data_IF_303031415977
#
_entry.id   IF_303031415977
#
_cell.length_a   1.000
_cell.length_b   1.000
_cell.length_c   1.000
_cell.angle_alpha   90.00
_cell.angle_beta   90.00
_cell.angle_gamma   90.00
#
_symmetry.space_group_name_H-M   'P 1'
#
loop_
_entity.id
_entity.type
_entity.pdbx_description
1 polymer ?
#
# COMPACT_ATOMS: atom_id res chain seq x y z
N UNK A 1 -21.17 -21.95 -2.76
CA UNK A 1 -22.04 -21.06 -3.60
C UNK A 1 -21.68 -19.79 -3.48
N UNK A 2 -21.41 -18.81 -4.58
CA UNK A 2 -21.93 -17.42 -4.58
C UNK A 2 -23.02 -16.63 -4.08
N UNK A 3 -23.38 -16.09 -3.38
CA UNK A 3 -24.65 -15.53 -3.04
C UNK A 3 -25.35 -14.77 -3.55
N UNK A 4 -26.68 -15.60 -3.82
CA UNK A 4 -27.53 -15.11 -4.86
C UNK A 4 -27.48 -13.34 -4.58
N UNK A 5 -27.28 -12.72 -3.74
CA UNK A 5 -27.32 -11.40 -3.49
C UNK A 5 -26.23 -10.57 -4.15
N UNK A 6 -25.55 -10.78 -4.43
CA UNK A 6 -23.69 -10.95 -5.12
C UNK A 6 -24.28 -10.75 -6.79
N UNK A 7 -24.58 -11.96 -6.95
CA UNK A 7 -25.10 -12.15 -8.52
C UNK A 7 -26.14 -11.21 -8.80
N UNK A 8 -27.05 -10.68 -8.32
CA UNK A 8 -28.22 -9.84 -8.62
C UNK A 8 -27.21 -8.39 -8.73
N UNK A 9 -26.12 -8.20 -7.56
CA UNK A 9 -25.36 -6.88 -7.16
C UNK A 9 -24.46 -6.78 -8.37
N UNK A 10 -23.99 -7.93 -9.41
CA UNK A 10 -22.98 -8.23 -10.37
C UNK A 10 -23.97 -8.10 -11.75
N UNK A 11 -25.18 -8.72 -11.86
CA UNK A 11 -25.94 -8.15 -12.74
C UNK A 11 -26.49 -6.37 -12.95
N UNK A 12 -26.59 -6.03 -11.88
CA UNK A 12 -26.84 -4.56 -11.92
C UNK A 12 -25.74 -3.82 -12.40
N UNK A 13 -24.68 -4.04 -11.57
CA UNK A 13 -23.80 -3.09 -12.34
C UNK A 13 -23.15 -3.58 -13.36
N UNK A 14 -23.07 -4.68 -14.08
CA UNK A 14 -23.06 -4.56 -15.89
C UNK A 14 -24.17 -4.20 -16.11
N UNK A 15 -25.71 -4.16 -16.15
CA UNK A 15 -26.46 -3.27 -16.84
C UNK A 15 -26.26 -1.78 -16.65
N UNK A 16 -25.39 -1.04 -15.23
CA UNK A 16 -25.24 -0.08 -15.39
C UNK A 16 -23.96 0.40 -16.87
N UNK A 17 -22.89 -0.75 -16.51
CA UNK A 17 -21.79 -0.54 -17.82
C UNK A 17 -22.32 -0.85 -18.87
N UNK A 18 -23.17 -1.99 -19.28
CA UNK A 18 -23.17 -1.99 -20.59
C UNK A 18 -24.32 -0.57 -20.82
N UNK A 19 -25.06 0.14 -20.31
CA UNK A 19 -26.02 1.20 -20.51
C UNK A 19 -25.01 2.32 -21.13
N UNK A 20 -23.59 2.54 -20.26
CA UNK A 20 -22.82 3.22 -20.99
C UNK A 20 -22.19 3.53 -22.75
N UNK A 21 -22.65 2.65 -23.16
CA UNK A 21 -21.98 2.01 -24.40
C UNK A 21 -23.08 2.30 -25.36
N UNK A 22 -24.41 2.67 -25.04
CA UNK A 22 -25.85 1.94 -25.65
C UNK A 22 -26.86 3.30 -26.09
N UNK A 23 -26.65 4.01 -25.01
CA UNK A 23 -27.96 4.65 -25.12
C UNK A 23 -27.56 6.18 -24.30
N UNK A 24 -27.87 7.21 -24.98
CA UNK A 24 -27.57 8.78 -24.43
C UNK A 24 -28.41 9.34 -23.39
N UNK A 25 -29.65 8.59 -23.31
CA UNK A 25 -30.75 9.04 -22.40
C UNK A 25 -30.89 9.08 -20.52
N UNK A 26 -30.04 7.63 -20.09
CA UNK A 26 -29.67 7.28 -18.78
C UNK A 26 -28.41 7.95 -17.89
N UNK A 27 -28.81 9.28 -18.02
CA UNK A 27 -27.71 10.10 -17.20
C UNK A 27 -28.08 10.45 -15.43
N UNK A 28 -28.49 9.43 -15.30
CA UNK A 28 -28.69 9.33 -13.76
C UNK A 28 -28.60 7.58 -13.27
N UNK A 29 -27.05 7.34 -12.84
CA UNK A 29 -26.86 6.41 -12.03
C UNK A 29 -27.19 6.58 -11.01
N UNK A 30 -27.84 5.49 -10.21
CA UNK A 30 -28.11 5.50 -9.21
C UNK A 30 -27.44 4.23 -7.99
N UNK A 31 -26.22 5.57 -8.25
CA UNK A 31 -24.69 5.19 -7.19
C UNK A 31 -25.01 4.67 -6.08
N UNK A 32 -26.28 5.80 -5.58
CA UNK A 32 -26.48 5.33 -3.82
C UNK A 32 -27.34 4.02 -4.04
N UNK A 33 -28.01 3.63 -4.62
CA UNK A 33 -28.55 1.95 -4.67
C UNK A 33 -27.37 1.35 -4.33
N UNK A 34 -26.56 1.38 -5.75
CA UNK A 34 -25.37 0.20 -5.38
C UNK A 34 -24.26 0.53 -4.01
N UNK A 35 -23.87 1.48 -3.63
CA UNK A 35 -23.46 1.84 -2.73
C UNK A 35 -24.13 0.65 -1.60
N UNK A 36 -25.37 1.37 -1.45
CA UNK A 36 -26.30 0.58 -0.06
C UNK A 36 -26.27 -0.86 -0.09
N UNK A 37 -25.96 -1.23 -1.49
CA UNK A 37 -26.20 -3.23 -1.81
C UNK A 37 -24.68 -3.66 -1.21
N UNK A 38 -23.76 -2.58 -2.03
CA UNK A 38 -22.15 -3.18 -1.44
C UNK A 38 -22.07 -3.00 0.12
N UNK A 39 -22.53 -2.14 0.61
CA UNK A 39 -22.62 -2.03 1.95
C UNK A 39 -22.85 -3.04 2.25
N UNK A 40 -24.67 -3.64 2.53
CA UNK A 40 -25.19 -4.56 3.41
C UNK A 40 -24.66 -6.37 2.81
N UNK A 41 -23.80 -5.97 1.49
CA UNK A 41 -23.13 -7.66 1.31
C UNK A 41 -21.90 -7.40 1.89
N UNK A 42 -21.23 -6.35 2.34
CA UNK A 42 -19.79 -6.43 3.00
C UNK A 42 -20.26 -6.68 4.96
N UNK A 43 -21.00 -5.75 4.60
CA UNK A 43 -21.46 -5.86 6.47
C UNK A 43 -21.94 -7.20 6.73
N UNK A 44 -22.85 -8.09 6.06
CA UNK A 44 -22.62 -9.59 6.34
C UNK A 44 -22.14 -10.30 6.12
N UNK A 45 -20.54 -10.06 5.39
CA UNK A 45 -19.82 -11.00 5.08
C UNK A 45 -18.81 -10.16 6.28
N UNK A 46 -18.58 -9.61 6.66
CA UNK A 46 -17.62 -9.37 8.00
C UNK A 46 -18.42 -9.66 9.53
N UNK A 47 -19.44 -10.08 9.48
CA UNK A 47 -20.19 -10.96 10.67
C UNK A 47 -19.80 -12.33 10.64
N UNK A 48 -19.69 -13.02 9.56
CA UNK A 48 -19.53 -13.86 9.12
C UNK A 48 -18.48 -14.88 9.19
N UNK A 49 -18.76 -15.75 10.35
CA UNK A 49 -17.76 -17.07 10.41
C UNK A 49 -17.26 -18.27 9.48
N UNK A 50 -17.97 -18.47 8.45
CA UNK A 50 -17.85 -18.67 7.10
C UNK A 50 -16.44 -17.87 6.25
N UNK A 51 -15.49 -17.81 6.73
CA UNK A 51 -13.92 -17.06 6.40
C UNK A 51 -13.67 -17.05 4.93
N UNK A 52 -13.95 -18.21 4.71
CA UNK A 52 -13.53 -18.49 2.48
C UNK A 52 -14.79 -17.83 1.96
N UNK A 53 -15.68 -17.79 2.16
CA UNK A 53 -17.01 -17.53 1.92
C UNK A 53 -17.17 -16.09 1.62
N UNK A 54 -16.72 -15.32 2.92
CA UNK A 54 -16.69 -14.05 3.23
C UNK A 54 -16.02 -13.28 2.82
N UNK A 55 -14.30 -13.59 2.52
CA UNK A 55 -13.20 -13.03 1.56
C UNK A 55 -13.77 -13.05 0.14
N UNK A 56 -14.16 -13.77 0.00
CA UNK A 56 -14.71 -13.85 -1.93
C UNK A 56 -15.60 -13.20 -2.22
N UNK A 57 -16.63 -12.80 -1.11
CA UNK A 57 -17.82 -11.53 -1.00
C UNK A 57 -17.11 -10.36 -0.83
N UNK A 58 -15.96 -9.97 -0.15
CA UNK A 58 -15.17 -8.51 -0.02
C UNK A 58 -14.43 -8.69 -1.20
N UNK A 59 -14.04 -9.52 -1.44
CA UNK A 59 -13.02 -9.46 -2.89
C UNK A 59 -14.20 -8.75 -4.07
N UNK A 60 -15.46 -9.14 -4.34
CA UNK A 60 -16.20 -9.08 -4.93
C UNK A 60 -16.85 -7.54 -4.52
N UNK A 61 -17.21 -6.99 -3.82
CA UNK A 61 -17.51 -5.72 -3.08
C UNK A 61 -16.10 -4.52 -3.39
N UNK A 62 -14.89 -5.21 -3.51
CA UNK A 62 -13.75 -3.98 -3.57
C UNK A 62 -13.54 -4.26 -5.31
N UNK A 63 -13.72 -4.97 -5.71
CA UNK A 63 -13.54 -5.06 -7.18
C UNK A 63 -15.13 -4.35 -7.99
N UNK A 64 -16.23 -5.03 -7.28
CA UNK A 64 -17.42 -3.52 -8.33
C UNK A 64 -16.96 -2.42 -7.71
N UNK A 65 -16.89 -2.41 -6.60
CA UNK A 65 -16.65 -0.77 -6.42
C UNK A 65 -15.10 -0.09 -6.98
N UNK A 66 -14.25 -0.53 -6.95
CA UNK A 66 -13.19 -0.17 -8.03
C UNK A 66 -13.67 0.25 -9.52
N UNK A 67 -14.46 -0.84 -9.80
CA UNK A 67 -14.99 -0.85 -11.12
C UNK A 67 -16.00 -0.07 -11.26
N UNK A 68 -17.10 0.81 -10.28
CA UNK A 68 -18.18 2.00 -10.56
C UNK A 68 -16.71 3.32 -10.49
N UNK A 69 -15.68 3.12 -9.85
CA UNK A 69 -15.08 4.79 -9.28
C UNK A 69 -14.19 4.71 -10.97
N UNK A 70 -13.72 3.29 -11.56
CA UNK A 70 -13.42 4.00 -13.01
C UNK A 70 -14.05 4.26 -14.19
N UNK A 71 -15.24 3.83 -13.73
CA UNK A 71 -16.55 4.20 -14.64
C UNK A 71 -17.39 5.80 -13.93
N UNK A 72 -17.28 6.36 -13.00
CA UNK A 72 -17.62 7.77 -12.88
C UNK A 72 -16.98 8.69 -13.67
N UNK A 73 -17.72 9.64 -14.06
CA UNK A 73 -17.18 10.65 -15.12
C UNK A 73 -17.15 11.66 -14.46
N UNK A 74 -17.44 12.05 -13.13
CA UNK A 74 -17.38 13.08 -12.52
C UNK A 74 -17.07 13.59 -10.81
N UNK A 75 -16.21 14.07 -10.86
CA UNK A 75 -15.72 14.23 -9.29
C UNK A 75 -16.89 14.20 -8.08
N UNK A 76 -18.58 14.81 -8.55
CA UNK A 76 -19.21 14.51 -7.40
C UNK A 76 -19.77 12.45 -6.87
N UNK A 77 -19.59 12.46 -8.27
CA UNK A 77 -19.73 11.08 -8.48
C UNK A 77 -18.79 10.00 -7.58
N UNK A 78 -17.17 10.42 -7.64
CA UNK A 78 -16.57 9.56 -7.05
C UNK A 78 -16.13 9.71 -6.12
N UNK A 79 -16.32 11.05 -5.26
CA UNK A 79 -16.19 11.13 -3.65
C UNK A 79 -16.94 9.76 -2.71
N UNK A 80 -18.07 9.92 -2.98
CA UNK A 80 -18.85 8.42 -2.17
C UNK A 80 -18.29 7.50 -2.73
N UNK A 81 -17.98 6.60 -3.45
CA UNK A 81 -16.90 5.59 -4.39
C UNK A 81 -15.84 5.71 -3.47
N UNK A 82 -15.06 6.53 -3.67
CA UNK A 82 -13.63 6.46 -2.66
C UNK A 82 -13.66 6.13 -1.43
N UNK A 83 -14.51 6.82 -0.91
CA UNK A 83 -15.26 6.78 0.51
C UNK A 83 -15.34 5.44 0.94
N UNK A 84 -16.34 4.81 0.34
CA UNK A 84 -16.56 3.48 0.22
C UNK A 84 -15.31 2.44 0.22
N UNK A 85 -14.64 3.04 -0.75
CA UNK A 85 -13.48 1.33 -1.03
C UNK A 85 -12.87 2.04 0.14
N UNK A 86 -12.11 2.93 0.48
CA UNK A 86 -11.66 3.26 1.81
C UNK A 86 -11.95 2.72 3.14
N UNK A 87 -13.42 2.66 3.15
CA UNK A 87 -14.62 2.17 4.39
C UNK A 87 -14.09 0.67 4.23
N UNK A 88 -14.23 -0.17 2.90
CA UNK A 88 -13.91 -1.14 3.14
C UNK A 88 -12.47 -2.00 3.14
N UNK A 89 -11.38 -1.04 2.33
CA UNK A 89 -9.96 -1.81 2.95
C UNK A 89 -9.79 -2.20 3.85
N UNK A 90 -9.77 -0.79 5.06
CA UNK A 90 -9.78 -0.66 6.64
C UNK A 90 -10.78 -1.88 6.91
N UNK A 91 -11.99 -2.06 6.81
CA UNK A 91 -12.80 -3.15 7.28
C UNK A 91 -12.28 -4.38 7.29
N UNK A 92 -12.18 -4.81 5.78
CA UNK A 92 -11.64 -5.93 5.46
C UNK A 92 -10.27 -6.40 5.85
N UNK A 93 -9.51 -5.25 6.38
CA UNK A 93 -8.04 -5.53 7.03
C UNK A 93 -8.38 -5.89 8.59
N UNK A 94 -9.27 -4.98 9.45
CA UNK A 94 -9.48 -5.45 10.51
C UNK A 94 -10.40 -6.82 10.95
N UNK A 95 -10.89 -7.09 9.69
CA UNK A 95 -11.40 -8.64 9.47
C UNK A 95 -10.59 -9.68 9.27
N UNK A 96 -9.12 -9.23 8.91
CA UNK A 96 -8.43 -10.49 8.62
C UNK A 96 -7.55 -10.60 9.85
N UNK A 97 -8.19 -10.00 10.89
CA UNK A 97 -7.48 -10.04 12.05
C UNK A 97 -7.64 -11.45 12.83
N UNK A 98 -9.45 -11.11 12.57
CA UNK A 98 -10.10 -12.41 13.08
C UNK A 98 -10.08 -13.21 12.56
N UNK A 99 -9.89 -13.52 11.28
CA UNK A 99 -9.51 -14.59 10.07
C UNK A 99 -7.95 -15.08 10.43
N UNK A 100 -7.13 -14.40 10.67
CA UNK A 100 -6.01 -14.80 11.35
C UNK A 100 -6.17 -15.60 12.68
N UNK A 101 -6.73 -14.91 13.69
CA UNK A 101 -6.82 -15.35 14.51
C UNK A 101 -7.82 -16.76 15.32
N UNK A 102 -8.90 -16.97 14.59
CA UNK A 102 -10.36 -17.79 14.47
C UNK A 102 -10.01 -18.89 13.26
N UNK A 103 -9.55 -19.12 11.95
CA UNK A 103 -9.86 -19.74 11.29
C UNK A 103 -8.84 -20.77 11.00
N UNK A 104 -8.88 -22.17 10.74
CA UNK A 104 -7.67 -22.72 10.11
C UNK A 104 -6.57 -22.38 9.43
N UNK A 105 -5.56 -23.05 9.50
CA UNK A 105 -4.46 -22.76 8.61
C UNK A 105 -4.94 -22.79 7.14
N UNK A 106 -5.50 -23.78 6.55
CA UNK A 106 -6.11 -23.83 5.16
C UNK A 106 -6.80 -22.74 4.92
N UNK A 107 -7.78 -22.43 5.80
CA UNK A 107 -9.23 -21.21 5.42
C UNK A 107 -8.24 -20.00 5.39
N UNK A 108 -7.72 -19.88 6.61
CA UNK A 108 -6.90 -18.68 6.57
C UNK A 108 -5.64 -18.53 5.37
N UNK A 109 -5.32 -19.24 4.82
CA UNK A 109 -4.46 -19.06 3.68
C UNK A 109 -5.54 -18.69 2.52
N UNK A 110 -6.71 -19.45 2.82
CA UNK A 110 -7.56 -19.51 1.15
C UNK A 110 -8.07 -18.12 1.41
N UNK A 111 -8.49 -17.25 2.56
CA UNK A 111 -8.89 -16.16 2.74
C UNK A 111 -7.70 -14.81 2.43
N UNK A 112 -6.87 -14.99 2.60
CA UNK A 112 -5.86 -14.42 2.69
C UNK A 112 -5.71 -14.37 1.61
N UNK A 113 -5.23 -15.36 0.52
CA UNK A 113 -5.05 -15.11 -0.73
C UNK A 113 -5.98 -14.49 -1.99
N UNK A 114 -7.44 -14.80 -1.27
CA UNK A 114 -8.50 -13.72 -2.15
C UNK A 114 -8.07 -12.14 -1.59
N UNK A 115 -7.90 -12.49 -0.45
CA UNK A 115 -7.54 -10.87 -0.53
C UNK A 115 -6.76 -10.06 -1.51
N UNK A 116 -5.45 -10.54 -1.15
CA UNK A 116 -4.01 -10.19 -1.96
C UNK A 116 -4.74 -10.25 -3.29
N UNK A 117 -5.28 -11.26 -4.21
CA UNK A 117 -6.04 -11.17 -5.14
C UNK A 117 -6.63 -10.02 -5.73
N UNK A 118 -7.42 -9.47 -4.67
CA UNK A 118 -7.95 -7.96 -4.73
C UNK A 118 -7.45 -6.52 -5.10
N UNK A 119 -6.09 -6.62 -4.08
CA UNK A 119 -5.32 -6.13 -3.78
C UNK A 119 -4.50 -5.67 -5.01
N UNK A 120 -3.75 -6.44 -5.47
CA UNK A 120 -3.48 -6.83 -6.70
C UNK A 120 -3.82 -6.89 -8.30
N UNK A 121 -5.04 -6.51 -8.22
CA UNK A 121 -5.99 -6.05 -9.15
C UNK A 121 -5.11 -5.08 -9.81
N UNK A 122 -5.13 -4.82 -11.43
CA UNK A 122 -4.36 -4.18 -11.99
C UNK A 122 -4.68 -2.45 -11.47
N UNK A 123 -6.62 -2.34 -11.78
CA UNK A 123 -7.22 -0.81 -11.67
C UNK A 123 -6.78 -0.81 -10.37
N UNK A 124 -7.29 -1.23 -9.23
CA UNK A 124 -6.81 -1.02 -7.93
C UNK A 124 -5.75 -0.49 -7.95
N UNK A 125 -4.28 -1.67 -8.30
CA UNK A 125 -3.01 -0.87 -7.85
C UNK A 125 -2.20 0.61 -8.63
N UNK A 126 -3.26 0.64 -9.89
CA UNK A 126 -3.21 2.30 -10.58
C UNK A 126 -3.41 3.14 -9.85
N UNK A 127 -5.17 3.12 -9.85
CA UNK A 127 -5.97 4.38 -8.99
C UNK A 127 -5.86 4.32 -7.43
N UNK A 128 -6.10 3.00 -6.72
CA UNK A 128 -5.96 3.02 -5.41
C UNK A 128 -4.60 2.47 -4.84
N UNK A 129 -3.81 2.88 -5.20
CA UNK A 129 -2.38 1.88 -4.37
C UNK A 129 -2.49 2.14 -3.44
N UNK A 130 -2.46 2.95 -2.13
CA UNK A 130 -2.87 2.61 -0.50
C UNK A 130 -3.68 1.79 -0.61
N UNK A 131 -4.48 1.48 -0.96
CA UNK A 131 -5.80 0.81 -0.80
C UNK A 131 -5.54 -0.73 -0.92
N UNK A 132 -4.62 -1.04 -2.17
CA UNK A 132 -4.10 -1.92 -2.05
C UNK A 132 -3.31 -2.25 -1.28
N UNK A 133 -2.35 -1.47 -0.71
CA UNK A 133 -1.82 -1.82 -0.07
C UNK A 133 -1.94 -2.33 0.95
N UNK A 134 -3.01 -1.17 1.85
CA UNK A 134 -3.77 -1.55 3.50
C UNK A 134 -4.34 -3.14 3.10
N UNK A 135 -4.92 -3.94 2.06
CA UNK A 135 -5.37 -4.63 1.63
C UNK A 135 -4.20 -5.81 1.91
N UNK A 136 -3.05 -5.82 0.95
CA UNK A 136 -1.48 -6.49 1.65
C UNK A 136 -0.93 -6.34 2.90
N UNK A 137 -1.13 -5.26 3.59
CA UNK A 137 -0.44 -5.32 4.88
C UNK A 137 -1.85 -6.29 5.64
N UNK A 138 -2.74 -6.60 5.40
CA UNK A 138 -3.63 -7.90 6.21
C UNK A 138 -3.06 -9.04 6.27
N UNK A 139 -1.74 -9.09 5.77
CA UNK A 139 -1.46 -10.33 5.99
C UNK A 139 0.00 -10.50 7.39
N UNK A 140 -0.15 -9.04 7.24
CA UNK A 140 1.21 -9.10 8.84
C UNK A 140 -0.08 -9.51 10.31
N UNK A 141 -1.24 -9.74 9.86
CA UNK A 141 -1.73 -10.40 11.37
C UNK A 141 -1.84 -12.01 11.66
N UNK A 142 -1.24 -12.67 10.06
CA UNK A 142 -1.07 -13.92 10.25
C UNK A 142 0.30 -14.06 10.78
N UNK A 143 1.43 -13.04 10.67
CA UNK A 143 2.83 -13.25 10.89
C UNK A 143 3.13 -13.54 12.44
N UNK A 144 1.78 -13.87 13.06
CA UNK A 144 2.35 -13.98 14.97
C UNK A 144 1.98 -15.31 15.03
N UNK A 145 0.89 -16.21 13.97
CA UNK A 145 0.54 -17.46 13.99
C UNK A 145 1.72 -18.49 13.76
N UNK A 146 2.78 -19.09 14.04
CA UNK A 146 3.66 -20.37 13.61
C UNK A 146 2.39 -21.25 12.00
N UNK A 147 1.66 -21.61 12.17
CA UNK A 147 0.92 -22.67 11.46
C UNK A 147 0.39 -22.01 10.45
N UNK A 148 0.51 -20.48 10.78
CA UNK A 148 -0.27 -19.30 9.58
C UNK A 148 1.09 -18.47 8.87
N UNK A 149 2.05 -18.12 9.39
CA UNK A 149 3.11 -17.25 8.69
C UNK A 149 3.36 -17.10 7.51
N UNK A 150 3.57 -18.84 7.04
CA UNK A 150 3.74 -19.23 5.61
C UNK A 150 3.02 -18.15 4.72
N UNK A 151 1.56 -18.37 4.92
CA UNK A 151 0.79 -17.49 3.73
C UNK A 151 1.23 -16.10 3.98
N UNK A 152 1.61 -15.53 5.49
CA UNK A 152 1.81 -14.45 4.99
C UNK A 152 3.20 -13.42 4.28
N UNK A 153 3.99 -14.36 4.66
CA UNK A 153 5.31 -14.74 3.50
C UNK A 153 5.35 -14.50 2.50
N UNK A 154 4.14 -15.76 1.97
CA UNK A 154 3.43 -15.95 0.40
C UNK A 154 3.25 -14.30 -0.34
N UNK A 155 2.35 -13.89 0.65
CA UNK A 155 1.65 -12.62 -0.01
C UNK A 155 2.62 -11.31 0.01
N UNK A 156 3.41 -11.47 0.98
CA UNK A 156 4.84 -9.95 1.12
C UNK A 156 5.69 -10.49 0.38
N UNK A 157 6.50 -11.80 -0.39
CA UNK A 157 7.32 -11.65 -1.30
C UNK A 157 6.91 -11.98 -2.86
N UNK A 158 5.64 -11.74 -2.39
CA UNK A 158 5.35 -11.54 -3.74
C UNK A 158 4.76 -10.21 -4.04
N UNK A 159 4.72 -9.46 -3.28
CA UNK A 159 4.38 -7.69 -3.42
C UNK A 159 5.86 -7.21 -3.45
N UNK A 160 7.07 -8.21 -3.19
CA UNK A 160 8.44 -7.33 -3.20
C UNK A 160 8.49 -7.64 -4.70
N UNK A 161 8.38 -9.08 -5.18
CA UNK A 161 8.92 -8.91 -6.25
C UNK A 161 8.26 -8.36 -7.57
N UNK A 162 7.10 -7.64 -7.05
CA UNK A 162 6.17 -7.57 -8.07
C UNK A 162 6.61 -6.02 -8.54
N UNK A 163 6.63 -5.00 -7.27
CA UNK A 163 6.63 -3.58 -6.74
C UNK A 163 8.02 -3.20 -6.88
N UNK A 164 9.05 -3.86 -6.50
CA UNK A 164 10.28 -3.69 -6.73
C UNK A 164 11.26 -4.88 -7.40
N UNK A 165 10.77 -5.43 -8.04
CA UNK A 165 12.65 -6.29 -8.57
C UNK A 165 11.75 -5.90 -10.46
N UNK A 166 10.40 -5.61 -10.58
CA UNK A 166 9.99 -5.43 -11.93
C UNK A 166 10.52 -3.92 -12.50
N UNK A 167 10.46 -3.22 -11.57
CA UNK A 167 11.02 -1.49 -12.02
C UNK A 167 12.63 -1.42 -11.98
N UNK A 168 13.08 -2.68 -11.79
CA UNK A 168 14.31 -2.64 -12.84
C UNK A 168 14.74 -2.67 -13.52
N UNK A 169 14.12 -3.72 -14.44
CA UNK A 169 14.28 -4.29 -15.75
C UNK A 169 13.69 -2.84 -17.26
N UNK A 170 12.75 -1.75 -16.54
CA UNK A 170 12.23 -0.97 -17.93
C UNK A 170 13.14 -0.24 -18.10
N UNK A 171 14.37 0.45 -17.06
CA UNK A 171 15.30 1.27 -16.72
C UNK A 171 16.47 0.81 -18.29
N UNK A 172 16.50 -0.72 -18.23
CA UNK A 172 17.35 -1.03 -18.93
C UNK A 172 17.21 -1.33 -20.73
N UNK A 173 16.38 -1.20 -20.80
CA UNK A 173 15.56 -1.28 -22.59
C UNK A 173 15.55 0.11 -22.91
N UNK A 174 15.18 0.77 -22.38
CA UNK A 174 15.24 2.39 -23.13
C UNK A 174 16.46 3.22 -23.53
N UNK A 175 17.42 2.30 -23.41
CA UNK A 175 18.98 3.14 -23.90
C UNK A 175 20.19 2.32 -24.77
N UNK A 176 19.09 1.78 -26.12
CA UNK A 176 19.79 1.24 -27.45
C UNK A 176 18.79 1.41 -28.32
N UNK A 177 18.14 2.49 -28.18
CA UNK A 177 17.67 2.98 -29.38
C UNK A 177 18.33 4.07 -30.36
N UNK A 178 19.67 3.94 -31.05
CA UNK A 178 20.13 4.39 -32.49
C UNK A 178 19.26 3.90 -33.70
N UNK A 179 18.82 5.16 -34.17
CA UNK A 179 18.58 5.05 -35.57
C UNK A 179 19.15 3.57 -36.61
N UNK A 180 17.71 3.04 -37.11
CA UNK A 180 17.46 2.87 -38.12
C UNK A 180 16.29 2.69 -39.00
N UNK A 181 15.68 3.43 -39.83
CA UNK A 181 14.71 3.66 -41.19
C UNK A 181 15.11 1.95 -41.78
N UNK A 182 13.59 1.69 -41.81
CA UNK A 182 13.46 1.23 -42.28
C UNK A 182 11.36 0.66 -42.87
N UNK A 183 10.27 0.92 -43.25
CA UNK A 183 9.33 0.65 -43.69
C UNK A 183 8.95 -0.94 -43.49
N UNK A 184 8.26 -1.80 -42.38
CA UNK A 184 7.39 -2.78 -43.14
C UNK A 184 5.95 -2.54 -42.08
N UNK A 185 5.13 -2.18 -43.04
CA UNK A 185 3.71 -2.55 -42.87
C UNK A 185 3.49 -4.21 -42.80
N UNK A 186 2.41 -4.23 -41.39
CA UNK A 186 2.06 -5.45 -41.27
C UNK A 186 2.48 -6.35 -40.29
N UNK A 187 2.30 -6.08 -38.97
CA UNK A 187 2.28 -6.94 -37.99
C UNK A 187 1.21 -6.77 -37.00
N UNK A 188 0.29 -7.75 -36.77
CA UNK A 188 -0.53 -8.16 -36.10
C UNK A 188 -0.56 -7.61 -34.91
N UNK A 189 -1.35 -6.54 -34.43
CA UNK A 189 -1.11 -6.06 -33.13
C UNK A 189 -1.29 -6.96 -31.98
N UNK A 190 -0.52 -7.63 -31.56
CA UNK A 190 -0.71 -8.35 -30.39
C UNK A 190 -0.67 -7.44 -28.97
N UNK A 191 -1.97 -6.91 -29.09
CA UNK A 191 -2.05 -6.21 -27.26
C UNK A 191 -1.52 -6.61 -26.59
N UNK A 192 -0.12 -6.71 -26.33
CA UNK A 192 0.72 -6.51 -24.80
C UNK A 192 0.32 -5.26 -24.24
N UNK A 193 -0.60 -5.68 -23.52
CA UNK A 193 -1.02 -4.58 -22.43
C UNK A 193 -0.18 -4.74 -21.63
N UNK A 194 1.16 -4.03 -21.78
CA UNK A 194 2.27 -4.12 -20.29
C UNK A 194 1.53 -3.18 -19.78
N UNK A 195 1.41 -3.46 -18.15
CA UNK A 195 0.92 -3.48 -17.23
C UNK A 195 1.43 -1.85 -16.43
N UNK A 196 0.96 -1.22 -17.31
CA UNK A 196 1.44 -0.23 -16.88
C UNK A 196 1.22 1.10 -16.14
N UNK A 197 2.19 0.86 -14.80
CA UNK A 197 1.19 1.59 -13.45
C UNK A 197 1.92 2.89 -13.33
N UNK A 198 1.38 4.44 -13.62
CA UNK A 198 1.98 5.66 -12.57
C UNK A 198 3.08 5.39 -11.92
N UNK A 199 4.27 6.09 -12.48
CA UNK A 199 4.99 6.19 -11.45
C UNK A 199 4.98 6.93 -10.03
N UNK A 200 3.80 7.52 -9.74
CA UNK A 200 3.52 7.76 -8.60
C UNK A 200 3.26 6.59 -7.98
N UNK A 201 1.76 5.84 -8.38
CA UNK A 201 1.58 4.81 -7.86
C UNK A 201 2.37 3.74 -7.36
N UNK A 202 3.44 3.45 -8.61
CA UNK A 202 4.44 2.82 -8.25
C UNK A 202 4.88 2.81 -6.96
N UNK A 203 5.31 4.55 -7.30
CA UNK A 203 6.10 4.44 -5.46
C UNK A 203 5.55 4.52 -4.21
N UNK A 204 4.01 4.73 -4.12
CA UNK A 204 3.52 4.42 -3.21
C UNK A 204 3.43 2.65 -3.01
N UNK A 205 3.44 2.00 -3.75
CA UNK A 205 3.33 0.45 -3.73
C UNK A 205 4.81 0.29 -3.43
N UNK A 206 5.90 0.79 -4.19
CA UNK A 206 7.50 0.49 -3.24
C UNK A 206 7.56 0.86 -1.83
N UNK A 207 7.15 2.00 -1.37
CA UNK A 207 7.21 2.25 -0.34
C UNK A 207 6.50 1.47 1.07
N UNK A 208 5.59 1.22 0.28
CA UNK A 208 4.70 0.10 1.80
C UNK A 208 4.93 -0.89 1.57
N UNK A 209 5.41 -1.24 0.33
CA UNK A 209 5.93 -2.60 0.37
C UNK A 209 6.78 -3.07 0.82
N UNK A 210 7.70 -2.29 1.19
CA UNK A 210 9.42 -2.10 2.02
C UNK A 210 8.86 -2.07 3.51
N UNK A 211 7.95 -1.32 3.62
CA UNK A 211 7.38 -1.14 5.11
C UNK A 211 6.44 -2.27 5.94
N UNK A 212 5.81 -3.35 4.76
CA UNK A 212 5.29 -4.31 5.32
C UNK A 212 6.27 -5.59 5.01
N UNK A 213 7.27 -5.44 4.70
CA UNK A 213 8.00 -6.22 4.56
C UNK A 213 9.01 -6.04 5.80
N UNK A 214 9.43 -5.11 6.58
CA UNK A 214 10.07 -4.89 7.53
C UNK A 214 9.54 -5.09 8.91
N UNK A 215 7.88 -5.20 8.46
CA UNK A 215 7.01 -5.74 9.75
C UNK A 215 7.06 -7.24 9.98
N UNK A 216 6.41 -7.85 8.69
CA UNK A 216 6.69 -8.73 8.77
C UNK A 216 7.59 -9.85 9.35
N UNK A 217 8.91 -9.44 8.99
CA UNK A 217 10.53 -9.57 9.69
C UNK A 217 10.45 -9.54 11.32
N UNK A 218 9.67 -8.02 11.64
CA UNK A 218 10.06 -7.99 12.95
C UNK A 218 8.76 -8.63 13.92
N UNK A 219 7.65 -8.90 13.61
CA UNK A 219 6.78 -9.63 14.13
C UNK A 219 6.99 -11.13 13.74
N UNK A 220 7.76 -11.87 12.99
CA UNK A 220 8.17 -12.93 13.09
C UNK A 220 9.51 -13.18 13.20
N UNK A 221 9.94 -12.66 14.42
CA UNK A 221 11.81 -12.66 15.00
C UNK A 221 12.55 -13.01 13.74
N UNK A 222 12.67 -12.37 12.73
CA UNK A 222 13.45 -12.83 11.71
C UNK A 222 13.95 -11.82 11.35
N UNK A 223 15.33 -11.51 12.53
CA UNK A 223 16.41 -10.52 12.36
C UNK A 223 17.35 -10.65 11.21
N UNK A 224 17.37 -11.76 10.53
CA UNK A 224 18.36 -12.04 9.30
C UNK A 224 17.69 -11.19 7.95
N UNK A 225 16.13 -11.42 8.14
CA UNK A 225 15.70 -10.95 6.80
C UNK A 225 15.21 -9.39 6.88
N UNK A 226 15.22 -8.54 8.19
CA UNK A 226 15.02 -7.61 8.28
C UNK A 226 16.64 -7.00 8.11
N UNK A 227 17.80 -7.47 8.34
CA UNK A 227 19.18 -6.48 8.29
C UNK A 227 19.58 -6.74 6.80
N UNK A 228 18.94 -8.06 6.20
CA UNK A 228 19.24 -8.24 4.53
C UNK A 228 18.52 -6.86 3.75
N UNK A 229 17.04 -6.71 4.34
CA UNK A 229 16.26 -5.82 3.72
C UNK A 229 16.59 -4.20 3.84
N UNK A 230 17.29 -4.04 5.01
CA UNK A 230 17.93 -2.70 5.17
C UNK A 230 19.55 -2.67 4.63
N UNK A 231 19.90 -3.49 4.20
CA UNK A 231 21.58 -3.41 3.36
C UNK A 231 20.72 -3.71 1.86
N UNK A 232 19.69 -3.93 1.39
CA UNK A 232 19.32 -4.12 0.09
C UNK A 232 18.92 -2.84 -0.11
N UNK A 233 17.92 -2.02 0.47
CA UNK A 233 17.51 -0.48 0.63
C UNK A 233 17.58 0.57 1.63
N UNK A 234 19.41 0.71 1.31
CA UNK A 234 19.91 1.51 2.37
C UNK A 234 19.45 3.39 2.35
N UNK A 235 19.19 3.39 1.51
CA UNK A 235 18.71 5.04 0.90
C UNK A 235 17.29 5.27 1.79
N UNK A 236 16.72 3.94 2.02
CA UNK A 236 14.70 4.39 2.31
C UNK A 236 15.37 4.89 3.75
N UNK A 237 14.46 5.91 3.59
CA UNK A 237 14.13 6.63 4.57
C UNK A 237 12.72 6.19 5.52
N UNK A 238 12.05 5.75 5.18
CA UNK A 238 11.11 4.76 6.05
C UNK A 238 11.72 3.82 6.62
N UNK A 239 12.55 2.77 5.80
CA UNK A 239 12.77 1.38 6.72
C UNK A 239 13.84 2.11 7.63
N UNK A 240 14.78 3.28 6.98
CA UNK A 240 15.45 3.92 8.41
C UNK A 240 15.10 4.24 9.56
N UNK A 241 13.99 5.09 9.23
CA UNK A 241 12.94 5.90 10.34
C UNK A 241 12.37 4.68 11.15
N UNK A 242 11.79 3.42 10.53
CA UNK A 242 11.04 2.38 11.22
C UNK A 242 11.89 1.40 11.59
N UNK A 243 13.76 1.18 11.43
CA UNK A 243 14.18 0.58 11.98
C UNK A 243 14.75 1.51 13.62
N UNK A 244 15.03 2.59 13.07
CA UNK A 244 15.00 3.63 14.85
C UNK A 244 13.99 3.69 16.17
N UNK A 245 12.75 3.44 15.39
CA UNK A 245 11.82 3.27 16.07
C UNK A 245 11.49 2.14 16.75
N UNK A 246 12.12 1.00 16.20
CA UNK A 246 12.65 -0.35 16.79
C UNK A 246 13.37 -0.46 17.91
N UNK A 247 14.43 0.29 17.36
CA UNK A 247 15.77 0.41 18.24
C UNK A 247 15.17 1.02 20.15
N UNK A 248 14.46 2.18 19.32
CA UNK A 248 13.54 2.67 20.96
C UNK A 248 13.27 1.85 21.76
N UNK A 249 12.22 0.66 20.77
CA UNK A 249 11.55 -0.14 21.38
C UNK A 249 12.61 -1.04 22.49
N UNK A 250 13.41 -1.24 21.35
CA UNK A 250 14.49 -2.61 21.93
C UNK A 250 15.30 -1.79 22.90
N UNK A 251 14.98 -0.68 23.93
CA UNK A 251 15.67 0.34 24.35
C UNK A 251 17.45 0.73 24.31
N UNK A 252 17.35 0.79 23.09
CA UNK A 252 18.83 1.05 22.30
C UNK A 252 18.85 2.47 22.05
N UNK A 253 18.53 3.16 22.93
CA UNK A 253 18.13 4.52 23.06
C UNK A 253 19.52 5.38 22.15
N UNK A 254 20.28 5.59 22.33
CA UNK A 254 21.72 5.90 22.03
C UNK A 254 22.15 5.85 20.57
N UNK A 255 21.81 4.08 20.03
CA UNK A 255 21.92 4.15 18.82
C UNK A 255 20.76 4.58 17.92
N UNK A 256 19.92 4.74 18.16
CA UNK A 256 18.54 5.56 17.72
C UNK A 256 18.85 6.59 17.25
N UNK A 257 19.08 7.39 18.23
CA UNK A 257 19.41 8.71 18.23
C UNK A 257 20.79 9.19 17.32
N UNK A 258 22.22 8.26 17.51
CA UNK A 258 22.89 8.33 16.21
C UNK A 258 22.67 7.97 14.80
N UNK A 259 21.66 7.36 14.52
CA UNK A 259 21.08 6.95 13.76
C UNK A 259 20.15 8.32 12.83
N UNK A 260 19.46 8.54 13.47
CA UNK A 260 18.31 10.44 13.33
C UNK A 260 19.44 11.46 13.50
N UNK A 261 20.35 11.46 14.03
CA UNK A 261 20.99 12.48 13.92
C UNK A 261 22.13 12.26 12.51
N UNK A 262 22.86 11.07 12.11
CA UNK A 262 23.31 10.81 10.89
C UNK A 262 22.52 11.12 9.26
N UNK A 263 21.46 10.84 9.92
CA UNK A 263 20.37 11.01 9.08
C UNK A 263 20.48 12.25 8.34
N UNK A 264 19.97 13.24 9.44
CA UNK A 264 19.66 14.53 9.30
C UNK A 264 21.22 15.54 8.73
N UNK A 265 22.22 14.70 9.34
CA UNK A 265 23.47 15.62 9.23
C UNK A 265 23.77 15.63 7.29
N UNK A 266 23.50 14.25 6.82
CA UNK A 266 23.55 13.82 5.30
C UNK A 266 22.68 14.30 4.48
N UNK A 267 21.24 14.86 5.11
CA UNK A 267 20.37 15.22 3.93
C UNK A 267 20.44 16.50 3.97
N UNK A 268 21.52 17.67 4.83
CA UNK A 268 21.71 19.01 4.72
C UNK A 268 23.07 19.08 3.63
N UNK A 269 23.82 18.05 3.01
CA UNK A 269 24.87 18.22 2.41
C UNK A 269 24.55 18.30 0.45
N UNK A 270 23.24 17.42 1.16
CA UNK A 270 22.39 17.26 -0.74
C UNK A 270 21.68 18.87 -0.95
N UNK A 271 22.29 19.63 -1.52
CA UNK A 271 20.99 21.01 -1.86
C UNK A 271 20.48 20.73 -2.78
N UNK A 272 20.17 19.12 -3.32
CA UNK A 272 19.96 18.94 -4.41
C UNK A 272 18.65 17.72 -4.03
N UNK A 273 18.44 17.30 -3.15
CA UNK A 273 17.04 16.32 -2.31
C UNK A 273 15.88 16.92 -3.42
N UNK A 274 15.87 16.28 -4.32
CA UNK A 274 15.00 16.51 -5.66
C UNK A 274 13.50 17.03 -4.75
N UNK A 275 13.16 18.38 -5.61
CA UNK A 275 12.27 19.31 -5.16
C UNK A 275 10.85 18.35 -5.49
N UNK A 276 11.29 17.26 -6.87
CA UNK A 276 9.96 16.55 -7.16
C UNK A 276 9.50 15.48 -5.78
N UNK A 277 10.09 14.98 -5.25
CA UNK A 277 9.95 14.68 -4.12
C UNK A 277 8.77 14.93 -3.00
N UNK A 278 9.19 17.00 -2.97
CA UNK A 278 8.12 17.69 -2.04
C UNK A 278 6.81 17.46 -2.87
N UNK A 279 6.59 17.24 -4.25
CA UNK A 279 5.41 17.40 -4.84
C UNK A 279 4.08 16.30 -4.69
N UNK A 280 5.07 15.11 -4.51
CA UNK A 280 4.10 13.97 -4.07
C UNK A 280 3.58 14.28 -2.80
N UNK A 281 2.75 14.89 -2.53
CA UNK A 281 1.84 15.11 -1.26
C UNK A 281 1.72 13.79 -0.13
N UNK A 282 2.29 13.16 0.41
CA UNK A 282 1.82 11.77 1.32
C UNK A 282 2.83 11.68 2.47
N UNK A 283 3.80 12.44 2.34
CA UNK A 283 4.92 12.18 3.16
C UNK A 283 6.03 13.00 3.46
N UNK A 284 6.25 14.18 2.78
CA UNK A 284 7.17 15.21 3.34
C UNK A 284 7.30 15.88 4.39
N UNK A 285 5.91 16.12 5.02
CA UNK A 285 6.09 16.87 6.10
C UNK A 285 5.81 16.24 6.94
N UNK A 286 5.57 14.86 6.96
CA UNK A 286 5.53 13.86 7.89
C UNK A 286 7.50 13.13 8.36
N UNK A 287 8.34 12.79 7.31
CA UNK A 287 9.52 12.56 7.87
C UNK A 287 10.08 13.19 8.43
N UNK A 288 10.55 14.91 7.86
CA UNK A 288 11.22 15.66 8.62
C UNK A 288 11.13 15.85 10.37
N UNK A 289 9.45 15.82 10.56
CA UNK A 289 9.42 15.77 12.04
C UNK A 289 9.49 14.47 12.74
N UNK A 290 9.52 13.09 11.92
CA UNK A 290 9.71 12.26 12.71
C UNK A 290 11.46 11.44 13.30
N UNK A 291 11.94 12.17 12.37
CA UNK A 291 13.61 11.95 13.09
C UNK A 291 14.00 13.11 14.22
N UNK A 292 13.25 14.64 14.45
CA UNK A 292 13.32 15.11 15.53
C UNK A 292 12.78 14.36 16.89
N UNK A 293 11.63 14.03 16.49
CA UNK A 293 10.37 13.05 18.01
C UNK A 293 11.46 12.26 17.75
N UNK A 294 12.22 11.32 16.99
CA UNK A 294 13.15 10.30 17.76
C UNK A 294 14.28 10.63 18.74
N UNK A 295 14.76 11.74 17.96
CA UNK A 295 16.12 12.10 18.72
C UNK A 295 15.36 12.79 20.19
N UNK A 296 14.45 13.12 20.36
CA UNK A 296 13.12 13.65 21.70
C UNK A 296 13.65 12.65 22.29
N UNK A 297 12.32 12.00 21.93
CA UNK A 297 12.56 10.24 22.38
C UNK A 297 13.46 9.89 23.40
N UNK A 298 14.59 9.71 22.22
CA UNK A 298 15.78 8.88 23.00
C UNK A 298 16.61 9.93 23.82
N UNK A 299 16.45 11.33 23.69
CA UNK A 299 17.03 12.36 24.88
C UNK A 299 16.45 12.06 26.17
N UNK A 300 15.38 11.85 26.10
CA UNK A 300 14.51 12.41 27.42
C UNK A 300 14.60 10.86 28.25
N UNK A 301 14.75 9.46 27.19
CA UNK A 301 14.73 8.28 27.64
C UNK A 301 16.18 7.89 27.78
N UNK A 302 17.08 8.94 27.90
CA UNK A 302 18.56 8.61 28.41
C UNK A 302 18.69 9.45 29.57
N UNK A 303 17.68 10.63 29.78
CA UNK A 303 17.95 11.81 30.41
C UNK A 303 18.94 12.93 30.51
N UNK A 304 19.36 12.36 28.91
CA UNK A 304 20.72 13.70 28.76
C UNK A 304 20.62 15.21 27.46
N UNK A 305 20.41 16.06 28.72
CA UNK A 305 20.25 17.28 28.52
C UNK A 305 20.76 17.95 27.80
N UNK A 306 22.16 17.27 27.62
CA UNK A 306 23.09 18.11 26.26
C UNK A 306 22.27 17.52 24.96
N UNK A 307 21.86 16.48 25.09
CA UNK A 307 21.35 15.89 23.59
C UNK A 307 19.77 16.29 23.10
N UNK A 308 19.26 16.82 24.02
CA UNK A 308 17.88 17.18 24.19
C UNK A 308 18.25 18.58 23.49
N UNK A 309 19.27 19.17 24.29
CA UNK A 309 19.28 20.84 23.78
C UNK A 309 19.99 20.76 22.10
N UNK A 310 20.46 19.79 22.07
CA UNK A 310 20.90 19.98 20.25
C UNK A 310 19.84 19.32 19.37
N UNK A 311 18.97 18.68 19.72
CA UNK A 311 17.68 18.44 19.04
C UNK A 311 16.87 20.05 18.84
N UNK A 312 16.19 20.33 19.69
CA UNK A 312 15.95 22.04 19.92
C UNK A 312 16.84 22.93 18.86
N UNK A 313 18.20 22.80 19.47
CA UNK A 313 18.79 23.44 18.32
C UNK A 313 18.76 23.21 16.84
N UNK A 314 18.30 22.50 16.14
CA UNK A 314 18.05 21.26 14.70
C UNK A 314 16.47 22.19 14.70
N UNK A 315 15.76 22.30 15.61
CA UNK A 315 14.32 22.79 15.88
C UNK A 315 14.24 24.23 15.14
N UNK A 316 15.09 25.01 15.62
CA UNK A 316 15.54 26.43 15.88
C UNK A 316 16.01 26.67 14.34
N UNK A 317 16.82 25.89 13.73
CA UNK A 317 17.72 26.10 12.43
C UNK A 317 16.64 25.84 11.86
N UNK A 318 16.11 24.66 11.72
CA UNK A 318 14.87 24.35 10.18
C UNK A 318 13.74 25.52 10.07
N UNK A 319 13.22 26.09 11.20
CA UNK A 319 12.10 26.89 11.42
C UNK A 319 12.80 28.58 10.98
N UNK A 320 14.00 29.01 11.01
CA UNK A 320 14.45 30.18 10.40
C UNK A 320 14.96 29.84 8.80
N UNK A 321 14.85 28.73 8.47
CA UNK A 321 15.60 28.63 7.10
C UNK A 321 14.00 28.91 6.13
N UNK A 322 12.55 29.05 7.05
CA UNK A 322 11.78 29.51 6.21
C UNK A 322 10.80 30.80 6.01
N UNK A 323 11.83 31.55 6.58
CA UNK A 323 11.89 32.90 6.52
C UNK A 323 12.46 33.96 5.71
#
# INVERSE_FOLDING_TARGET
>A
MPNQAIRRCHERFICILDNKHGNAYSKYYDYTGCIKTVQTIADNALQSSDYASACENLRLCIHETNALLLSSENDDDSEPLLTLIDDLAMRVRCYMENVAEFADSPTAGKALNTIAQAANDKDMRQCEPLNSMLLISSALAFAQYDDKRIWAYDVIENAITRNLEYSFNEESEESEEDDEDEDNEDTSEVDDETDFISDESLHVLQLFTLMSAYDLYALSNDDAGREQLLKDYPESMALTLMNAANMIHEGRLRSAYMLAQGFLLSSRDTEDVDIDARHNGLLPDLLPHGWHTIMECCAEGLNDVGLLANVYRYYILSCNDRS
#
